data_IF_226532707377
#
_entry.id   IF_226532707377
#
_cell.length_a   1.000
_cell.length_b   1.000
_cell.length_c   1.000
_cell.angle_alpha   90.00
_cell.angle_beta   90.00
_cell.angle_gamma   90.00
#
_symmetry.space_group_name_H-M   'P 1'
#
loop_
_entity.id
_entity.type
_entity.pdbx_description
1 polymer ?
#
# COMPACT_ATOMS: atom_id res chain seq x y z
N UNK A 1 -34.75 -8.91 -2.99
CA UNK A 1 -32.99 -9.42 -3.04
C UNK A 1 -32.57 -8.55 -2.96
N UNK A 2 -31.43 -7.47 -2.74
CA UNK A 2 -31.01 -6.70 -3.07
C UNK A 2 -29.74 -7.01 -3.99
N UNK A 3 -30.15 -6.49 -5.32
CA UNK A 3 -29.08 -6.40 -6.26
C UNK A 3 -27.05 -6.63 -5.73
N UNK A 4 -26.54 -7.16 -5.22
CA UNK A 4 -25.34 -7.38 -5.01
C UNK A 4 -24.65 -7.13 -5.78
N UNK A 5 -24.65 -5.61 -6.83
CA UNK A 5 -23.96 -5.17 -7.66
C UNK A 5 -22.65 -4.79 -7.18
N UNK A 6 -21.71 -4.90 -7.31
CA UNK A 6 -20.44 -4.25 -6.92
C UNK A 6 -19.89 -2.93 -7.21
N UNK A 7 -20.06 -2.42 -6.45
CA UNK A 7 -19.88 -0.44 -6.50
C UNK A 7 -18.10 -0.32 -7.43
N UNK A 8 -18.69 0.61 -8.15
CA UNK A 8 -17.37 0.82 -9.04
C UNK A 8 -17.38 2.19 -8.76
N UNK A 9 -15.97 2.82 -9.02
CA UNK A 9 -15.58 3.91 -8.97
C UNK A 9 -16.27 4.71 -10.20
N UNK A 10 -16.49 6.16 -9.92
CA UNK A 10 -17.28 7.07 -10.79
C UNK A 10 -15.92 7.49 -12.01
N UNK A 11 -15.14 7.72 -11.60
CA UNK A 11 -14.00 7.97 -12.67
C UNK A 11 -12.36 7.36 -12.16
N UNK A 12 -11.97 7.45 -13.03
CA UNK A 12 -10.61 6.58 -13.26
C UNK A 12 -9.15 7.23 -12.22
N UNK A 13 -9.39 8.77 -12.69
CA UNK A 13 -8.75 9.64 -11.70
C UNK A 13 -8.45 9.68 -10.05
N UNK A 14 -10.06 9.23 -9.86
CA UNK A 14 -10.27 9.22 -8.25
C UNK A 14 -9.64 7.45 -7.42
N UNK A 15 -9.75 6.55 -8.73
CA UNK A 15 -9.15 5.69 -8.11
C UNK A 15 -7.37 5.62 -8.02
N UNK A 16 -7.13 6.44 -9.31
CA UNK A 16 -5.29 6.75 -9.46
C UNK A 16 -5.17 7.45 -7.84
N UNK A 17 -5.87 8.79 -7.76
CA UNK A 17 -5.43 9.31 -6.51
C UNK A 17 -5.55 8.32 -5.25
N UNK A 18 -6.63 7.69 -5.18
CA UNK A 18 -6.41 6.46 -4.19
C UNK A 18 -5.78 5.54 -4.01
N UNK A 19 -5.23 5.27 -4.74
CA UNK A 19 -4.12 4.48 -5.29
C UNK A 19 -2.39 4.71 -4.75
N UNK A 20 -2.24 5.83 -5.30
CA UNK A 20 -1.07 6.92 -5.07
C UNK A 20 -1.30 7.27 -3.49
N UNK A 21 -2.16 8.14 -2.70
CA UNK A 21 -2.36 8.05 -1.26
C UNK A 21 -2.05 6.49 -0.70
N UNK A 22 -2.34 5.56 -1.30
CA UNK A 22 -1.61 4.77 -0.61
C UNK A 22 -0.56 3.98 -0.26
N UNK A 23 0.31 4.15 -1.33
CA UNK A 23 1.24 4.37 -2.21
C UNK A 23 2.17 4.84 -1.52
N UNK A 24 2.19 5.89 -1.03
CA UNK A 24 2.94 7.11 -0.52
C UNK A 24 2.34 6.92 1.07
N UNK A 25 3.79 6.60 1.39
CA UNK A 25 3.62 6.25 3.30
C UNK A 25 4.63 7.10 3.60
N UNK A 26 4.31 7.11 4.86
CA UNK A 26 5.95 7.52 5.99
C UNK A 26 7.05 6.99 6.05
N UNK A 27 7.13 5.86 4.96
CA UNK A 27 8.62 4.72 5.09
C UNK A 27 9.07 6.38 3.92
N UNK A 28 8.61 6.37 2.92
CA UNK A 28 8.81 7.55 2.10
C UNK A 28 9.84 8.51 2.31
N UNK A 29 9.47 8.94 3.21
CA UNK A 29 9.32 10.62 4.18
C UNK A 29 10.85 10.27 5.21
N UNK A 30 11.23 8.71 5.92
CA UNK A 30 12.29 8.72 6.47
C UNK A 30 13.42 7.72 5.83
N UNK A 31 12.38 6.68 5.71
CA UNK A 31 13.33 5.30 5.66
C UNK A 31 14.32 5.78 4.88
N UNK A 32 13.35 5.90 3.25
CA UNK A 32 13.86 5.94 2.02
C UNK A 32 15.11 6.72 2.17
N UNK A 33 15.31 8.20 2.63
CA UNK A 33 16.59 8.81 2.69
C UNK A 33 17.69 7.81 3.52
N UNK A 34 17.29 7.70 4.67
CA UNK A 34 17.81 6.62 5.50
C UNK A 34 19.01 6.05 4.72
N UNK A 35 18.36 4.60 4.41
CA UNK A 35 18.90 3.83 3.64
C UNK A 35 19.01 4.71 2.27
N UNK A 36 18.87 5.15 1.62
CA UNK A 36 19.97 5.66 0.51
C UNK A 36 21.23 6.51 0.95
N UNK A 37 21.06 7.29 1.60
CA UNK A 37 22.35 8.06 2.64
C UNK A 37 23.43 6.91 2.69
N UNK A 38 23.04 5.73 4.22
CA UNK A 38 23.94 4.43 4.22
C UNK A 38 24.44 3.14 3.60
N UNK A 39 23.44 3.52 2.11
CA UNK A 39 24.29 2.33 1.14
C UNK A 39 24.63 2.91 -0.02
N UNK A 40 25.80 3.83 0.21
CA UNK A 40 26.21 4.49 -0.43
C UNK A 40 25.54 6.11 -1.47
N UNK A 41 24.47 6.73 -0.73
CA UNK A 41 23.90 7.88 -1.34
C UNK A 41 23.32 7.93 -2.65
N UNK A 42 23.32 8.59 -3.54
CA UNK A 42 23.08 8.47 -4.75
C UNK A 42 23.37 7.23 -5.83
N UNK A 43 24.43 6.65 -5.56
CA UNK A 43 24.69 4.82 -6.13
C UNK A 43 23.66 4.20 -5.86
N UNK A 44 23.38 4.21 -4.50
CA UNK A 44 21.90 2.90 -4.10
C UNK A 44 20.38 3.69 -5.19
N UNK A 45 20.20 4.83 -5.51
CA UNK A 45 19.51 4.66 -6.34
C UNK A 45 19.38 4.35 -7.64
N UNK A 46 20.49 3.38 -8.32
CA UNK A 46 20.61 2.99 -8.76
C UNK A 46 20.21 1.26 -9.36
N UNK A 47 20.52 0.61 -7.85
CA UNK A 47 20.17 -0.50 -7.79
C UNK A 47 18.21 -0.14 -7.46
N UNK A 48 18.21 0.38 -6.70
CA UNK A 48 16.42 1.10 -6.44
C UNK A 48 15.84 0.62 -7.81
N UNK A 49 16.40 1.77 -8.51
CA UNK A 49 15.71 1.55 -9.93
C UNK A 49 15.47 -0.05 -10.54
N UNK A 50 16.73 -0.52 -10.95
CA UNK A 50 16.64 -1.57 -11.33
C UNK A 50 15.89 -2.61 -10.34
N UNK A 51 15.61 -2.38 -9.16
CA UNK A 51 14.98 -3.46 -8.58
C UNK A 51 13.24 -3.05 -8.57
N UNK A 52 13.27 -2.00 -8.73
CA UNK A 52 11.65 -1.07 -8.79
C UNK A 52 11.33 -1.46 -10.28
N UNK A 53 12.00 -1.87 -11.77
CA UNK A 53 11.54 -2.09 -12.75
C UNK A 53 11.37 -3.44 -13.01
N UNK A 54 12.22 -4.43 -12.03
CA UNK A 54 12.27 -5.39 -12.33
C UNK A 54 11.28 -5.99 -11.61
N UNK A 55 10.83 -6.00 -10.30
CA UNK A 55 10.21 -6.61 -9.52
C UNK A 55 9.17 -5.78 -8.98
N UNK A 56 9.25 -4.13 -8.52
CA UNK A 56 8.30 -3.18 -8.22
C UNK A 56 7.03 -3.63 -9.00
N UNK A 57 7.16 -3.38 -10.64
CA UNK A 57 6.27 -2.95 -11.42
C UNK A 57 5.37 -4.07 -11.91
N UNK A 58 5.95 -4.74 -12.09
CA UNK A 58 5.69 -6.49 -12.37
C UNK A 58 4.70 -6.78 -11.88
N UNK A 59 5.37 -7.15 -10.30
CA UNK A 59 4.53 -7.52 -8.87
C UNK A 59 3.10 -6.70 -9.11
N UNK A 60 3.65 -5.16 -8.96
CA UNK A 60 1.93 -4.62 -9.08
C UNK A 60 1.11 -4.80 -10.03
N UNK A 61 1.19 -5.05 -11.30
CA UNK A 61 0.96 -5.33 -12.58
C UNK A 61 0.11 -6.14 -11.95
N UNK A 62 0.77 -7.77 -11.77
CA UNK A 62 0.54 -8.77 -11.52
C UNK A 62 -0.82 -8.23 -10.48
N UNK A 63 -0.64 -8.28 -9.01
CA UNK A 63 -1.67 -7.63 -8.27
C UNK A 63 -2.97 -6.81 -8.57
N UNK A 64 -2.66 -5.81 -9.58
CA UNK A 64 -4.17 -5.54 -10.01
C UNK A 64 -4.36 -6.39 -11.05
N UNK A 65 -3.85 -6.94 -12.17
CA UNK A 65 -4.29 -7.27 -13.11
C UNK A 65 -4.94 -9.14 -12.11
N UNK A 66 -4.72 -9.52 -11.47
CA UNK A 66 -5.58 -10.88 -10.67
C UNK A 66 -6.74 -10.11 -9.93
N UNK A 67 -7.13 -8.97 -9.16
CA UNK A 67 -7.71 -7.90 -8.18
C UNK A 67 -8.89 -7.49 -9.47
N UNK A 68 -8.57 -7.43 -10.59
CA UNK A 68 -9.45 -6.95 -11.84
C UNK A 68 -10.12 -8.51 -12.26
N UNK A 69 -9.40 -9.51 -12.57
CA UNK A 69 -9.47 -10.65 -13.16
C UNK A 69 -10.74 -11.48 -12.23
N UNK A 70 -10.18 -11.44 -11.22
CA UNK A 70 -11.31 -12.16 -10.18
C UNK A 70 -12.49 -11.37 -9.64
N UNK A 71 -12.30 -9.92 -9.57
CA UNK A 71 -12.80 -9.00 -9.29
C UNK A 71 -13.62 -9.09 -7.57
N UNK A 72 -12.70 -9.25 -6.79
CA UNK A 72 -13.03 -10.15 -5.63
C UNK A 72 -12.12 -9.42 -4.61
N UNK A 73 -12.39 -9.72 -3.68
CA UNK A 73 -10.79 -9.31 -2.24
C UNK A 73 -9.73 -10.43 -2.19
N UNK A 74 -8.81 -9.70 -1.51
CA UNK A 74 -7.46 -10.66 -1.23
C UNK A 74 -7.65 -12.02 -1.00
N UNK A 75 -8.58 -12.03 0.07
CA UNK A 75 -9.28 -14.47 0.18
C UNK A 75 -9.87 -14.40 -1.13
N UNK A 76 -10.37 -13.64 -2.08
CA UNK A 76 -11.76 -14.61 -2.47
C UNK A 76 -10.64 -14.42 -4.07
N UNK A 77 -9.68 -13.39 -3.91
CA UNK A 77 -9.03 -13.74 -5.42
C UNK A 77 -8.14 -14.84 -5.36
N UNK A 78 -7.85 -15.26 -4.00
CA UNK A 78 -7.18 -16.66 -3.91
C UNK A 78 -7.69 -17.65 -3.81
N UNK A 79 -9.05 -17.51 -3.51
CA UNK A 79 -10.67 -18.58 -3.68
C UNK A 79 -11.06 -19.24 -4.84
N UNK A 80 -10.67 -17.91 -6.19
CA UNK A 80 -11.01 -17.88 -7.38
C UNK A 80 -9.74 -18.72 -7.72
N UNK A 81 -8.51 -18.90 -7.68
CA UNK A 81 -7.31 -19.42 -7.94
C UNK A 81 -7.31 -21.07 -7.78
N UNK A 82 -8.04 -21.43 -6.44
CA UNK A 82 -8.35 -22.02 -6.11
C UNK A 82 -8.61 -22.67 -4.53
N UNK A 83 -9.83 -23.07 -4.10
CA UNK A 83 -10.41 -23.42 -2.91
C UNK A 83 -9.22 -23.51 -1.54
N UNK A 84 -8.35 -23.97 -1.75
CA UNK A 84 -7.19 -24.84 -0.29
C UNK A 84 -6.42 -23.79 -0.81
N UNK A 85 -6.15 -22.10 -1.52
CA UNK A 85 -5.59 -21.33 -1.29
C UNK A 85 -5.89 -20.08 -0.41
N UNK A 86 -7.27 -20.35 -0.42
CA UNK A 86 -8.41 -18.81 0.20
C UNK A 86 -7.30 -18.37 1.56
N UNK A 87 -6.57 -19.47 2.47
CA UNK A 87 -5.96 -18.80 3.55
C UNK A 87 -4.54 -18.24 3.77
N UNK A 88 -4.06 -18.07 2.53
CA UNK A 88 -3.07 -16.97 2.13
C UNK A 88 -3.45 -16.00 1.29
N UNK A 89 -4.80 -15.40 1.01
CA UNK A 89 -5.88 -14.43 0.98
C UNK A 89 -5.46 -13.56 2.29
N UNK A 90 -6.06 -13.92 3.30
CA UNK A 90 -6.34 -13.67 4.55
C UNK A 90 -5.06 -13.17 5.11
N UNK A 91 -3.36 -13.92 4.90
CA UNK A 91 -2.65 -13.36 5.15
C UNK A 91 -2.22 -11.70 5.20
N UNK A 92 -2.05 -11.25 4.18
CA UNK A 92 -2.01 -9.85 3.96
C UNK A 92 -2.98 -9.09 4.66
N UNK A 93 -4.17 -9.54 4.53
CA UNK A 93 -5.24 -8.82 5.58
C UNK A 93 -4.23 -8.83 7.05
N UNK A 94 -4.12 -9.71 7.54
CA UNK A 94 -3.89 -9.61 9.19
C UNK A 94 -2.66 -9.08 9.28
N UNK A 95 -1.33 -9.01 8.06
CA UNK A 95 -0.34 -7.99 8.25
C UNK A 95 -0.91 -6.46 8.12
N UNK A 96 -1.62 -6.25 7.01
CA UNK A 96 -1.92 -4.92 7.34
C UNK A 96 -3.14 -4.57 8.70
N UNK A 97 -3.80 -5.01 9.15
CA UNK A 97 -4.08 -4.52 10.51
C UNK A 97 -3.20 -4.63 11.32
N UNK A 98 -2.33 -5.35 11.62
CA UNK A 98 -0.54 -5.10 12.32
C UNK A 98 -0.08 -3.84 11.87
N UNK A 99 -0.11 -3.38 10.76
CA UNK A 99 0.38 -2.23 10.48
C UNK A 99 0.20 -1.57 10.72
N UNK A 100 -1.26 -1.19 10.74
CA UNK A 100 -2.59 0.02 10.72
C UNK A 100 -2.02 0.20 12.22
N UNK A 101 -2.23 -0.64 13.40
CA UNK A 101 -1.70 -0.65 14.84
C UNK A 101 -0.61 0.40 15.22
N UNK A 102 0.30 0.03 14.80
CA UNK A 102 1.52 0.77 15.32
C UNK A 102 1.55 2.59 14.20
N UNK A 103 0.69 2.23 13.27
CA UNK A 103 0.96 4.37 12.05
C UNK A 103 -0.37 4.53 13.04
N UNK A 104 -1.14 4.36 13.53
CA UNK A 104 -2.01 5.26 14.02
C UNK A 104 -1.53 6.02 14.90
N UNK A 105 -0.78 4.89 15.81
CA UNK A 105 0.50 6.13 17.08
C UNK A 105 1.19 7.28 16.62
N UNK A 106 1.90 6.38 15.40
CA UNK A 106 2.93 7.35 14.85
C UNK A 106 1.88 8.90 14.51
N UNK A 107 0.87 8.49 13.64
CA UNK A 107 -0.06 9.39 12.68
C UNK A 107 -0.45 10.34 14.21
N UNK A 108 -0.93 9.95 14.84
CA UNK A 108 -1.24 10.74 16.73
C UNK A 108 -0.46 11.60 17.17
N UNK A 109 1.11 11.41 17.46
CA UNK A 109 2.07 12.18 17.21
C UNK A 109 2.35 12.98 16.27
N UNK A 110 2.62 13.00 15.00
CA UNK A 110 2.28 14.19 14.02
C UNK A 110 1.16 15.07 14.29
N UNK A 111 -0.27 14.45 14.45
CA UNK A 111 -1.41 15.72 15.00
C UNK A 111 -0.76 16.38 16.36
N UNK A 112 -0.62 15.72 17.13
CA UNK A 112 -0.03 16.55 18.16
C UNK A 112 0.99 17.70 18.24
N UNK A 113 2.07 16.98 16.62
CA UNK A 113 2.97 18.41 17.01
C UNK A 113 2.34 18.92 15.79
N UNK A 114 1.10 18.72 15.07
CA UNK A 114 0.76 19.80 14.16
C UNK A 114 0.05 21.23 15.26
N UNK A 115 -1.07 20.79 16.06
CA UNK A 115 -1.67 21.36 17.06
C UNK A 115 -0.59 22.04 18.26
N UNK A 116 0.29 21.34 18.17
CA UNK A 116 1.53 21.97 19.54
C UNK A 116 2.10 23.00 18.11
N UNK A 117 2.34 23.00 17.12
CA UNK A 117 3.06 24.17 16.07
C UNK A 117 2.13 25.13 16.17
N UNK A 118 1.02 25.21 15.85
CA UNK A 118 -0.22 26.52 16.13
C UNK A 118 -0.46 27.14 17.87
N UNK A 119 0.19 26.58 18.40
CA UNK A 119 0.25 27.18 20.11
C UNK A 119 1.49 28.15 20.19
N UNK A 120 1.41 29.06 19.51
CA UNK A 120 3.13 29.83 19.76
C UNK A 120 2.89 30.17 21.52
N UNK A 121 3.38 29.15 22.39
CA UNK A 121 4.17 29.44 23.78
C UNK A 121 5.93 29.37 23.60
#
# INVERSE_FOLDING_TARGET
MAELTRERWGKRSYFIFAALGSAIGLGNLWRFPYLSYANGGGAFLVAWMVGLLAIGIPWLILEYGMGKYFNSSAPGVFEGIGKKWEWLGWWPVWVAFLITTYYTVVMAWTLRYMVAATTVE
#
